data_IF_314636216695
#
_entry.id   IF_314636216695
#
_cell.length_a   1.000
_cell.length_b   1.000
_cell.length_c   1.000
_cell.angle_alpha   90.00
_cell.angle_beta   90.00
_cell.angle_gamma   90.00
#
_symmetry.space_group_name_H-M   'P 1'
#
loop_
_entity.id
_entity.type
_entity.pdbx_description
1 polymer ?
#
# COMPACT_ATOMS: atom_id res chain seq x y z
N UNK A 1 -12.78 -7.14 4.57
CA UNK A 1 -11.52 -7.98 4.34
C UNK A 1 -10.67 -6.62 4.78
N UNK A 2 -9.60 -6.01 5.23
CA UNK A 2 -8.21 -5.53 4.95
C UNK A 2 -6.67 -5.86 4.54
N UNK A 3 -6.59 -5.09 3.65
CA UNK A 3 -5.69 -6.03 3.29
C UNK A 3 -4.21 -4.69 3.39
N UNK A 4 -3.17 -5.78 3.62
CA UNK A 4 -1.73 -4.59 4.11
C UNK A 4 -0.73 -4.82 3.20
N UNK A 5 -0.37 -4.16 2.54
CA UNK A 5 0.99 -4.01 1.78
C UNK A 5 2.09 -3.99 2.66
N UNK A 6 3.29 -5.04 2.22
CA UNK A 6 4.74 -4.76 3.07
C UNK A 6 5.36 -5.51 2.42
N UNK A 7 6.75 -5.21 1.75
CA UNK A 7 7.82 -6.07 0.88
C UNK A 7 8.58 -7.31 1.97
N UNK A 8 8.51 -7.09 3.00
CA UNK A 8 8.70 -8.34 3.61
C UNK A 8 7.31 -9.50 4.12
N UNK A 9 5.94 -9.23 3.78
CA UNK A 9 4.71 -9.64 3.78
C UNK A 9 4.82 -11.05 4.42
N UNK A 10 5.34 -11.90 3.75
CA UNK A 10 5.75 -13.38 4.06
C UNK A 10 6.04 -13.37 5.25
N UNK A 11 7.05 -12.41 5.54
CA UNK A 11 7.81 -12.72 7.53
C UNK A 11 6.79 -12.09 8.14
N UNK A 12 6.37 -10.84 7.52
CA UNK A 12 5.58 -10.44 8.61
C UNK A 12 4.18 -10.81 8.75
N UNK A 13 3.70 -11.71 7.90
CA UNK A 13 2.54 -12.67 8.21
C UNK A 13 2.91 -13.77 9.52
N UNK A 14 3.67 -14.38 9.03
CA UNK A 14 4.69 -15.26 10.33
C UNK A 14 4.41 -14.88 11.54
N UNK A 15 5.49 -13.50 11.68
CA UNK A 15 5.44 -12.97 13.00
C UNK A 15 4.30 -12.15 13.71
N UNK A 16 3.03 -11.90 12.80
CA UNK A 16 1.91 -11.41 13.32
C UNK A 16 0.99 -12.77 14.12
N UNK A 17 1.12 -13.75 13.12
CA UNK A 17 0.51 -15.45 13.24
C UNK A 17 1.10 -15.42 14.58
N UNK A 18 2.40 -15.52 14.90
CA UNK A 18 2.92 -15.70 16.41
C UNK A 18 2.72 -14.59 17.36
N UNK A 19 2.61 -13.84 17.20
CA UNK A 19 2.44 -12.73 17.88
C UNK A 19 1.34 -12.97 19.13
N UNK A 20 1.29 -11.86 20.03
CA UNK A 20 -0.14 -11.12 20.92
C UNK A 20 -1.50 -10.77 20.05
N UNK A 21 -0.96 -10.69 18.37
CA UNK A 21 -1.85 -9.95 18.05
C UNK A 21 -2.42 -10.91 16.92
N UNK A 22 -2.18 -12.53 16.95
CA UNK A 22 -1.99 -12.67 15.85
C UNK A 22 -3.69 -13.34 16.08
N UNK A 23 -4.34 -13.25 17.13
CA UNK A 23 -6.03 -13.74 17.42
C UNK A 23 -6.45 -12.51 16.73
N UNK A 24 -6.09 -11.10 17.30
CA UNK A 24 -6.92 -10.25 16.77
C UNK A 24 -6.79 -9.87 15.36
N UNK A 25 -6.10 -9.92 14.79
CA UNK A 25 -5.41 -9.73 13.75
C UNK A 25 -6.73 -10.47 12.74
N UNK A 26 -6.35 -12.39 12.89
CA UNK A 26 -7.78 -13.20 12.24
C UNK A 26 -8.95 -12.08 12.61
N UNK A 27 -9.37 -12.02 13.85
CA UNK A 27 -10.81 -11.31 14.03
C UNK A 27 -11.31 -10.60 13.07
N UNK A 28 -9.94 -9.53 13.07
CA UNK A 28 -10.23 -8.35 12.15
C UNK A 28 -10.22 -8.73 10.68
N UNK A 29 -9.62 -9.99 10.70
CA UNK A 29 -10.18 -10.03 8.69
C UNK A 29 -8.87 -9.54 8.11
N UNK A 30 -7.36 -9.03 8.99
CA UNK A 30 -6.40 -8.19 8.85
C UNK A 30 -5.30 -9.15 7.58
N UNK A 31 -5.10 -8.96 6.22
CA UNK A 31 -4.38 -9.95 5.31
C UNK A 31 -3.11 -9.31 4.89
N UNK A 32 -2.06 -9.36 5.35
CA UNK A 32 -0.86 -8.90 5.22
C UNK A 32 -0.17 -9.88 3.78
N UNK A 33 -0.34 -8.84 2.56
CA UNK A 33 0.25 -9.15 1.59
C UNK A 33 1.63 -8.82 1.20
N UNK A 34 2.62 -9.82 0.43
CA UNK A 34 3.92 -9.34 0.23
C UNK A 34 4.39 -9.28 -1.13
N UNK A 35 5.33 -7.59 -1.00
CA UNK A 35 5.91 -7.36 -2.11
C UNK A 35 7.48 -7.69 -2.32
N UNK A 36 7.34 -8.99 -2.62
CA UNK A 36 8.78 -9.59 -3.42
C UNK A 36 8.80 -8.97 -4.78
N UNK A 37 9.64 -8.61 -5.14
CA UNK A 37 10.71 -8.60 -6.20
C UNK A 37 10.83 -10.11 -6.63
N UNK A 38 10.88 -10.74 -7.67
CA UNK A 38 11.06 -11.49 -8.56
C UNK A 38 11.69 -12.44 -7.60
N UNK A 39 12.59 -12.09 -6.71
CA UNK A 39 13.75 -12.99 -6.54
C UNK A 39 13.30 -13.83 -5.47
N UNK A 40 12.27 -13.44 -4.47
CA UNK A 40 12.17 -14.49 -3.24
C UNK A 40 11.28 -16.00 -3.66
N UNK A 41 11.08 -16.23 -4.24
CA UNK A 41 10.60 -17.91 -4.67
C UNK A 41 8.84 -17.96 -5.12
N UNK A 42 8.66 -18.63 -6.44
CA UNK A 42 7.40 -18.90 -6.89
C UNK A 42 6.38 -18.96 -5.98
N UNK A 43 6.48 -19.89 -5.08
CA UNK A 43 5.13 -20.50 -4.38
C UNK A 43 5.36 -19.59 -3.38
N UNK A 44 6.20 -18.13 -3.01
CA UNK A 44 5.69 -17.60 -2.22
C UNK A 44 4.96 -16.20 -2.92
N UNK A 45 6.01 -15.87 -4.23
CA UNK A 45 5.04 -14.86 -5.16
C UNK A 45 3.40 -15.65 -5.58
N UNK A 46 3.29 -16.39 -6.03
CA UNK A 46 1.76 -17.13 -6.63
C UNK A 46 0.88 -17.01 -4.87
N UNK A 47 1.40 -17.33 -4.12
CA UNK A 47 0.14 -17.28 -2.65
C UNK A 47 0.33 -15.61 -2.37
N UNK A 48 1.36 -14.84 -2.40
CA UNK A 48 1.08 -13.58 -1.74
C UNK A 48 1.11 -12.02 -3.09
N UNK A 49 1.40 -12.42 -3.86
CA UNK A 49 1.32 -11.23 -5.05
C UNK A 49 0.17 -11.10 -5.10
N UNK A 50 -0.28 -9.51 -5.17
CA UNK A 50 -1.69 -9.16 -5.10
C UNK A 50 -2.17 -9.19 -6.56
N UNK A 51 -1.83 -9.55 -7.71
CA UNK A 51 -1.85 -9.99 -8.37
C UNK A 51 -3.08 -11.14 -8.64
N UNK A 52 -2.64 -11.91 -7.82
CA UNK A 52 -3.09 -13.46 -7.68
C UNK A 52 -4.59 -13.40 -6.39
N UNK A 53 -4.26 -12.30 -5.82
CA UNK A 53 -5.17 -11.80 -4.73
C UNK A 53 -6.50 -10.83 -5.12
N UNK A 54 -7.46 -11.80 -4.44
CA UNK A 54 -8.91 -11.15 -5.15
C UNK A 54 -9.03 -9.77 -3.74
N UNK A 55 -9.56 -8.75 -4.31
CA UNK A 55 -9.96 -7.52 -3.85
C UNK A 55 -9.10 -6.26 -3.31
N UNK A 56 -7.48 -6.29 -4.21
CA UNK A 56 -6.65 -5.42 -4.84
C UNK A 56 -7.08 -4.65 -5.86
N UNK A 57 -7.70 -4.98 -6.71
CA UNK A 57 -7.78 -4.14 -8.01
C UNK A 57 -6.50 -3.80 -8.34
N UNK A 58 -6.42 -2.45 -9.24
CA UNK A 58 -5.24 -2.16 -9.58
C UNK A 58 -4.30 -1.09 -8.64
N UNK A 59 -4.83 -1.26 -7.40
CA UNK A 59 -3.88 -0.75 -6.23
C UNK A 59 -2.16 -1.14 -6.60
N UNK A 60 -1.38 -0.16 -6.21
CA UNK A 60 0.19 -0.59 -5.82
C UNK A 60 0.54 -1.04 -4.66
N UNK A 61 -0.53 -0.35 -3.77
CA UNK A 61 -0.34 -0.88 -2.15
C UNK A 61 1.06 0.05 -1.69
N UNK A 62 1.52 1.16 -2.49
CA UNK A 62 2.58 1.92 -1.98
C UNK A 62 1.67 3.29 -1.17
N UNK A 63 0.99 3.11 -0.54
CA UNK A 63 0.68 3.96 0.41
C UNK A 63 1.42 4.47 1.46
N UNK A 64 1.85 3.77 2.13
CA UNK A 64 2.37 3.78 3.22
C UNK A 64 3.97 4.13 2.86
N UNK A 65 4.49 3.56 1.70
CA UNK A 65 5.91 4.63 1.60
C UNK A 65 6.04 5.27 0.99
N UNK A 66 4.85 5.98 -0.06
CA UNK A 66 4.64 7.33 -0.26
C UNK A 66 3.98 8.55 1.02
N UNK A 67 3.87 7.77 2.04
CA UNK A 67 3.24 8.69 3.21
C UNK A 67 4.57 8.81 3.98
N UNK A 68 5.34 7.54 4.02
CA UNK A 68 6.47 8.21 5.08
C UNK A 68 7.26 8.75 4.39
N UNK A 69 7.77 8.65 2.79
CA UNK A 69 8.54 9.52 1.78
C UNK A 69 8.61 10.63 1.87
N UNK A 70 7.13 11.06 1.78
CA UNK A 70 6.60 12.45 1.80
C UNK A 70 7.59 13.14 3.01
N UNK A 71 7.12 12.48 4.34
CA UNK A 71 7.37 13.03 5.68
C UNK A 71 8.65 13.57 5.91
N UNK A 72 9.97 12.48 4.93
CA UNK A 72 11.26 13.17 4.95
C UNK A 72 11.31 14.49 4.90
N UNK A 73 10.68 15.17 4.30
CA UNK A 73 10.60 16.55 3.95
C UNK A 73 10.85 17.29 5.02
N UNK A 74 10.30 17.03 6.23
CA UNK A 74 10.17 17.76 7.27
C UNK A 74 11.13 17.32 8.31
N UNK A 75 11.90 16.55 7.92
CA UNK A 75 13.64 16.10 8.67
C UNK A 75 14.49 17.12 8.99
N UNK A 76 14.20 18.30 7.92
CA UNK A 76 15.47 19.64 8.33
C UNK A 76 15.19 20.27 9.17
N UNK A 77 13.53 20.73 9.29
CA UNK A 77 12.52 21.73 10.19
C UNK A 77 13.21 21.34 11.22
N UNK A 78 12.99 19.50 11.46
CA UNK A 78 12.30 19.16 13.21
C UNK A 78 13.88 18.78 13.51
N UNK A 79 14.80 18.78 12.84
CA UNK A 79 16.24 18.03 13.73
C UNK A 79 16.66 19.00 15.05
N UNK A 80 16.60 20.23 14.83
CA UNK A 80 16.89 21.10 15.95
C UNK A 80 15.53 21.71 16.41
N UNK A 81 14.66 20.80 16.44
CA UNK A 81 13.54 21.37 16.96
C UNK A 81 12.69 21.61 18.43
N UNK A 82 12.32 21.80 18.91
CA UNK A 82 11.80 21.53 20.24
C UNK A 82 10.74 20.43 20.50
N UNK A 83 10.75 19.37 21.50
CA UNK A 83 9.38 18.88 21.08
C UNK A 83 8.54 19.19 20.64
N UNK A 84 7.24 20.44 21.30
CA UNK A 84 6.89 21.40 20.89
C UNK A 84 6.65 21.53 19.35
N UNK A 85 7.74 22.19 18.54
CA UNK A 85 7.38 22.28 17.49
C UNK A 85 7.78 21.22 16.21
N UNK A 86 8.32 20.14 17.13
CA UNK A 86 8.67 18.86 15.95
C UNK A 86 7.41 18.76 15.71
N UNK A 87 6.25 18.37 16.88
CA UNK A 87 4.78 17.88 16.87
C UNK A 87 4.45 18.92 15.48
N UNK A 88 4.58 19.87 15.61
CA UNK A 88 3.02 21.20 15.20
C UNK A 88 3.77 20.82 13.72
N UNK A 89 4.92 20.78 13.06
CA UNK A 89 5.54 20.46 11.83
C UNK A 89 5.36 19.04 10.93
N UNK A 90 5.29 17.44 12.15
CA UNK A 90 4.84 16.50 11.49
C UNK A 90 3.22 16.93 11.59
N UNK A 91 2.10 17.67 12.29
CA UNK A 91 0.50 17.80 12.46
C UNK A 91 0.35 19.10 10.93
N UNK A 92 0.97 20.16 10.69
CA UNK A 92 0.96 20.37 9.81
C UNK A 92 1.48 19.70 8.49
N UNK A 93 2.36 18.89 8.53
CA UNK A 93 2.35 18.07 7.46
C UNK A 93 1.51 17.05 6.90
N UNK A 94 0.61 16.48 7.80
CA UNK A 94 0.31 15.02 7.59
C UNK A 94 -1.33 16.63 7.01
N UNK A 95 -1.07 17.34 7.55
CA UNK A 95 -2.64 18.28 7.70
C UNK A 95 -2.78 18.45 5.89
N UNK A 96 -1.80 19.01 5.41
CA UNK A 96 -1.58 19.74 4.13
C UNK A 96 -1.53 18.25 3.29
N UNK A 97 -0.90 17.26 3.55
CA UNK A 97 -0.52 16.14 2.61
C UNK A 97 -2.19 15.30 2.63
N UNK A 98 -3.17 14.91 3.67
CA UNK A 98 -3.76 14.78 3.02
C UNK A 98 -5.35 15.38 2.46
N UNK A 99 -4.96 17.15 2.44
CA UNK A 99 -5.89 18.47 1.75
C UNK A 99 -5.37 18.25 0.36
N UNK A 100 -4.38 17.50 0.06
CA UNK A 100 -3.68 17.49 -1.56
C UNK A 100 -3.80 15.95 -2.00
N UNK A 101 -3.91 15.43 -1.15
CA UNK A 101 -4.14 13.71 -1.81
C UNK A 101 -6.14 13.91 -1.86
N UNK A 102 -6.74 14.61 -1.18
CA UNK A 102 -7.87 14.94 -1.61
C UNK A 102 -8.64 15.38 -2.49
N UNK A 103 -7.75 16.33 -3.11
CA UNK A 103 -7.84 17.48 -4.21
C UNK A 103 -7.16 16.60 -5.42
N UNK A 104 -6.02 16.02 -5.08
CA UNK A 104 -5.74 14.70 -6.31
C UNK A 104 -6.72 13.14 -6.55
N UNK A 105 -7.89 13.02 -5.47
CA UNK A 105 -8.61 11.89 -5.73
C UNK A 105 -9.20 11.48 -6.78
N UNK A 106 -10.41 12.36 -7.16
CA UNK A 106 -10.78 12.60 -8.59
C UNK A 106 -10.17 12.05 -9.73
N UNK A 107 -8.84 12.61 -9.96
CA UNK A 107 -7.90 12.11 -10.69
C UNK A 107 -7.23 10.92 -11.02
N UNK A 108 -6.65 10.48 -9.52
CA UNK A 108 -6.73 8.83 -9.10
C UNK A 108 -7.44 8.11 -9.67
N UNK A 109 -9.12 8.39 -9.47
CA UNK A 109 -9.78 7.35 -9.60
C UNK A 109 -10.35 7.34 -10.99
N UNK A 110 -10.11 8.91 -11.69
CA UNK A 110 -10.59 8.56 -13.53
C UNK A 110 -9.39 7.80 -13.75
N UNK A 111 -7.95 8.08 -13.51
CA UNK A 111 -6.95 7.54 -14.27
C UNK A 111 -6.62 5.84 -14.38
N UNK A 112 -6.88 5.10 -12.78
CA UNK A 112 -7.70 4.35 -12.47
C UNK A 112 -8.42 3.54 -12.91
N UNK A 113 -9.54 4.01 -13.41
CA UNK A 113 -10.79 3.48 -14.40
C UNK A 113 -10.04 3.85 -15.71
N UNK A 114 -9.62 4.41 -16.09
CA UNK A 114 -9.46 4.37 -18.09
C UNK A 114 -8.33 3.17 -17.69
N UNK A 115 -7.28 2.95 -16.77
CA UNK A 115 -6.05 1.84 -17.00
C UNK A 115 -6.79 0.55 -16.63
N UNK A 116 -8.19 0.53 -15.87
CA UNK A 116 -8.96 -0.93 -16.07
C UNK A 116 -9.52 -0.92 -17.23
N UNK A 117 -10.11 -0.44 -17.81
CA UNK A 117 -11.20 -0.17 -19.04
C UNK A 117 -9.95 -0.62 -20.21
N UNK A 118 -8.81 0.09 -20.03
CA UNK A 118 -7.49 -0.50 -21.45
C UNK A 118 -6.98 -1.69 -20.65
N UNK A 119 -7.22 -2.02 -19.77
CA UNK A 119 -6.68 -3.50 -19.22
C UNK A 119 -7.78 -4.66 -20.04
N UNK A 120 -9.16 -4.69 -19.47
CA UNK A 120 -10.08 -5.31 -19.87
C UNK A 120 -10.24 -5.08 -21.48
N UNK A 121 -10.09 -4.13 -22.45
CA UNK A 121 -10.47 -4.09 -23.55
C UNK A 121 -8.78 -4.96 -24.53
N UNK A 122 -7.82 -4.63 -23.82
CA UNK A 122 -7.15 -5.32 -24.65
C UNK A 122 -6.56 -6.86 -24.32
N UNK A 123 -6.95 -7.14 -22.92
CA UNK A 123 -6.55 -8.85 -22.68
C UNK A 123 -8.11 -9.28 -23.14
N UNK A 124 -9.07 -9.20 -23.10
CA UNK A 124 -10.42 -9.55 -23.68
C UNK A 124 -9.96 -9.88 -25.01
N UNK A 125 -9.48 -9.67 -26.15
CA UNK A 125 -8.63 -9.38 -27.58
C UNK A 125 -7.84 -10.29 -27.70
N UNK A 126 -7.43 -10.59 -26.87
CA UNK A 126 -6.13 -11.23 -26.80
C UNK A 126 -6.40 -13.00 -26.49
N UNK A 127 -7.35 -13.21 -25.22
CA UNK A 127 -7.85 -14.19 -24.33
C UNK A 127 -8.75 -14.66 -25.60
N UNK A 128 -9.54 -13.91 -26.91
CA UNK A 128 -10.33 -14.72 -28.04
C UNK A 128 -9.33 -14.65 -29.24
N UNK A 129 -7.95 -14.87 -29.06
CA UNK A 129 -7.09 -14.84 -30.29
C UNK A 129 -6.57 -16.29 -29.70
N UNK A 130 -6.97 -17.05 -28.59
CA UNK A 130 -6.81 -18.95 -28.06
C UNK A 130 -7.83 -19.91 -28.09
#
# INVERSE_FOLDING_TARGET
DHAIGHDIGCASKVTVANSVLGERAKQAGIRIIAFHGFAHHRLCQLQNHPLYQPGFGNKDLETCEQIFSSSNSTAVLIRHASLFHWKQFLDLHFDQWDSDKYLELSRFLYNNYKQASDIITRYTTELEKF
#
